data_IF_279277341133
#
_entry.id   IF_279277341133
#
_cell.length_a   1.000
_cell.length_b   1.000
_cell.length_c   1.000
_cell.angle_alpha   90.00
_cell.angle_beta   90.00
_cell.angle_gamma   90.00
#
_symmetry.space_group_name_H-M   'P 1'
#
loop_
_entity.id
_entity.type
_entity.pdbx_description
1 polymer ?
#
# COMPACT_ATOMS: atom_id res chain seq x y z
N UNK A 1 -27.46 1.80 8.41
CA UNK A 1 -27.15 0.18 9.10
C UNK A 1 -26.89 -0.39 7.81
N UNK A 2 -27.05 -0.46 6.82
CA UNK A 2 -26.86 -1.49 5.75
C UNK A 2 -25.58 -1.30 5.13
N UNK A 3 -25.08 0.36 4.74
CA UNK A 3 -23.67 0.89 4.36
C UNK A 3 -22.56 0.62 5.33
N UNK A 4 -23.46 0.30 6.52
CA UNK A 4 -21.96 0.25 7.51
C UNK A 4 -21.60 -1.27 7.52
N UNK A 5 -22.65 -1.78 7.76
CA UNK A 5 -21.99 -3.43 7.02
C UNK A 5 -21.17 -3.86 6.20
N UNK A 6 -21.42 -3.15 5.15
CA UNK A 6 -20.49 -3.57 3.71
C UNK A 6 -19.05 -2.72 3.78
N UNK A 7 -18.71 -1.58 4.73
CA UNK A 7 -17.88 -1.22 4.90
C UNK A 7 -17.14 -2.49 5.88
N UNK A 8 -17.17 -2.63 6.79
CA UNK A 8 -16.74 -3.39 7.69
C UNK A 8 -16.37 -4.69 6.92
N UNK A 9 -17.30 -5.50 5.53
CA UNK A 9 -17.25 -6.52 4.85
C UNK A 9 -15.18 -6.19 4.31
N UNK A 10 -15.47 -4.56 3.61
CA UNK A 10 -14.71 -4.19 2.58
C UNK A 10 -13.37 -4.49 3.90
N UNK A 11 -13.92 -3.98 5.04
CA UNK A 11 -12.40 -3.95 5.72
C UNK A 11 -11.81 -5.34 5.89
N UNK A 12 -12.98 -5.72 6.15
CA UNK A 12 -12.13 -7.45 6.68
C UNK A 12 -11.44 -7.61 5.37
N UNK A 13 -11.81 -7.65 4.29
CA UNK A 13 -11.06 -8.18 2.97
C UNK A 13 -9.56 -7.34 2.61
N UNK A 14 -9.34 -5.36 2.82
CA UNK A 14 -8.41 -5.52 2.65
C UNK A 14 -7.38 -5.53 3.91
N UNK A 15 -8.38 -6.28 5.03
CA UNK A 15 -7.07 -6.55 6.57
C UNK A 15 -6.44 -7.94 6.37
N UNK A 16 -6.96 -8.30 5.10
CA UNK A 16 -6.24 -9.89 4.90
C UNK A 16 -4.94 -9.69 3.99
N UNK A 17 -4.94 -8.62 3.03
CA UNK A 17 -4.42 -8.42 2.38
C UNK A 17 -2.89 -7.59 3.01
N UNK A 18 -3.12 -7.09 4.22
CA UNK A 18 -2.33 -6.35 5.25
C UNK A 18 -1.74 -7.58 5.99
N UNK A 19 -2.47 -8.37 6.34
CA UNK A 19 -2.30 -9.73 7.01
C UNK A 19 -1.33 -10.63 6.30
N UNK A 20 -1.51 -10.45 5.34
CA UNK A 20 -0.59 -11.41 4.09
C UNK A 20 0.51 -10.59 4.32
N UNK A 21 0.96 -9.56 3.78
CA UNK A 21 2.25 -8.39 4.06
C UNK A 21 2.93 -8.34 5.01
N UNK A 22 2.14 -8.43 6.31
CA UNK A 22 2.67 -8.79 7.54
C UNK A 22 3.43 -10.04 7.88
N UNK A 23 2.63 -11.08 7.04
CA UNK A 23 3.17 -12.28 7.37
C UNK A 23 4.83 -11.96 6.65
N UNK A 24 4.51 -12.13 5.77
CA UNK A 24 5.93 -11.39 5.19
C UNK A 24 6.93 -10.78 5.84
N UNK A 25 7.10 -9.99 6.01
CA UNK A 25 8.00 -9.34 7.17
C UNK A 25 8.51 -9.51 7.88
N UNK A 26 7.19 -10.40 8.79
CA UNK A 26 7.90 -10.98 10.02
C UNK A 26 8.53 -12.10 9.94
N UNK A 27 8.10 -13.23 9.24
CA UNK A 27 8.78 -14.71 8.78
C UNK A 27 9.16 -14.93 7.58
N UNK A 28 9.51 -13.84 6.42
CA UNK A 28 10.44 -14.08 5.45
C UNK A 28 11.50 -13.69 5.29
N UNK A 29 12.19 -13.39 6.21
CA UNK A 29 13.57 -13.60 7.01
C UNK A 29 14.66 -12.67 5.59
N UNK A 30 13.70 -11.85 4.92
CA UNK A 30 14.83 -11.04 3.94
C UNK A 30 15.27 -9.71 4.83
N UNK A 31 16.66 -9.64 3.91
CA UNK A 31 17.29 -8.19 4.36
C UNK A 31 16.38 -7.22 3.49
N UNK A 32 17.13 -6.32 3.10
CA UNK A 32 16.79 -4.82 2.54
C UNK A 32 16.95 -5.32 0.99
N UNK A 33 16.39 -4.77 0.24
CA UNK A 33 15.66 -5.09 -1.21
C UNK A 33 16.47 -4.04 -2.36
N UNK A 34 17.90 -4.51 -2.79
CA UNK A 34 17.88 -3.70 -3.84
C UNK A 34 17.99 -2.11 -3.57
N UNK A 35 16.54 -1.42 -4.09
CA UNK A 35 16.32 -0.18 -3.85
C UNK A 35 16.38 0.93 -2.52
N UNK A 36 15.66 0.01 -1.38
CA UNK A 36 15.46 0.09 -0.20
C UNK A 36 16.61 0.84 0.78
N UNK A 37 18.03 0.39 0.60
CA UNK A 37 19.43 0.89 1.27
C UNK A 37 19.19 2.65 0.20
N UNK A 38 19.34 2.53 -1.25
CA UNK A 38 19.34 3.43 -1.66
C UNK A 38 18.25 5.13 -1.11
N UNK A 39 17.10 4.60 -1.10
CA UNK A 39 15.80 5.33 -0.33
C UNK A 39 16.47 5.95 1.07
N UNK A 40 16.70 4.76 1.90
CA UNK A 40 17.07 5.18 3.12
C UNK A 40 18.64 6.10 3.08
N UNK A 41 19.29 6.21 1.92
CA UNK A 41 20.56 6.98 1.93
C UNK A 41 20.04 8.15 1.76
N UNK A 42 19.11 8.21 0.78
CA UNK A 42 18.53 9.50 0.53
C UNK A 42 17.46 9.91 1.85
N UNK A 43 17.13 9.50 2.40
CA UNK A 43 17.17 10.00 3.98
C UNK A 43 17.23 10.80 4.60
N UNK A 44 18.69 11.13 4.03
CA UNK A 44 19.92 11.46 4.84
C UNK A 44 20.45 12.80 4.34
N UNK A 45 19.68 12.68 3.03
CA UNK A 45 20.27 13.99 2.05
C UNK A 45 18.81 14.42 1.57
N UNK A 46 17.71 14.79 1.95
CA UNK A 46 16.80 15.35 1.90
C UNK A 46 17.29 16.48 0.24
N UNK A 47 16.46 16.27 -0.42
CA UNK A 47 16.05 17.02 -1.55
C UNK A 47 14.56 17.34 -2.38
N UNK A 48 14.78 17.93 -3.13
CA UNK A 48 13.33 18.37 -4.28
C UNK A 48 12.95 17.20 -5.67
N UNK A 49 14.05 16.84 -5.52
CA UNK A 49 14.19 15.74 -6.56
C UNK A 49 15.38 14.62 -6.62
N UNK A 50 15.23 13.65 -6.75
CA UNK A 50 16.16 12.63 -7.07
C UNK A 50 16.35 12.36 -8.75
N UNK A 51 17.26 11.53 -8.91
CA UNK A 51 17.58 10.80 -10.50
C UNK A 51 16.13 9.71 -10.73
N UNK A 52 15.76 8.99 -9.80
CA UNK A 52 15.06 7.97 -10.36
C UNK A 52 13.57 8.46 -9.75
N UNK A 53 13.55 9.26 -8.84
CA UNK A 53 11.84 9.25 -7.87
C UNK A 53 11.91 10.27 -7.34
N UNK A 54 10.20 10.55 -7.13
CA UNK A 54 10.17 11.90 -6.50
C UNK A 54 10.47 12.13 -5.17
N UNK A 55 10.56 13.13 -4.61
CA UNK A 55 10.80 13.47 -3.36
C UNK A 55 10.23 12.96 -2.26
N UNK A 56 8.35 12.79 -2.38
CA UNK A 56 7.65 12.66 -1.41
C UNK A 56 7.67 11.70 -0.81
N UNK A 57 8.31 10.39 -1.09
CA UNK A 57 8.23 8.96 -0.47
C UNK A 57 9.54 9.15 0.14
N UNK A 58 10.75 9.38 0.20
CA UNK A 58 11.68 10.00 0.79
C UNK A 58 11.25 10.71 1.81
N UNK A 59 10.43 11.86 1.37
CA UNK A 59 10.30 12.62 3.08
C UNK A 59 9.66 11.88 3.96
N UNK A 60 8.29 11.04 3.07
CA UNK A 60 7.61 9.65 3.91
C UNK A 60 8.59 9.24 4.96
N UNK A 61 9.88 8.64 4.22
CA UNK A 61 10.23 7.49 4.64
C UNK A 61 11.13 8.06 5.97
N UNK A 62 11.88 9.28 5.68
CA UNK A 62 12.54 10.13 6.41
C UNK A 62 11.99 10.31 7.80
N UNK A 63 10.54 10.68 7.83
CA UNK A 63 9.68 11.19 9.02
C UNK A 63 9.58 9.39 9.47
N UNK A 64 9.10 8.70 8.88
CA UNK A 64 8.78 7.24 9.38
C UNK A 64 10.53 6.62 10.59
N UNK A 65 11.51 6.88 9.64
CA UNK A 65 12.88 6.53 10.28
C UNK A 65 13.34 6.93 11.08
N UNK A 66 12.98 8.27 11.47
CA UNK A 66 12.91 9.26 12.09
C UNK A 66 12.39 9.27 13.65
N UNK A 67 11.27 8.49 13.36
CA UNK A 67 10.44 8.53 14.62
C UNK A 67 10.68 6.97 15.03
N UNK A 68 11.20 5.74 14.19
CA UNK A 68 10.78 4.54 14.37
C UNK A 68 11.84 3.38 14.36
N UNK A 69 12.88 4.15 13.59
CA UNK A 69 14.05 3.76 13.01
C UNK A 69 13.85 3.16 11.93
N UNK A 70 15.50 2.34 11.40
CA UNK A 70 15.19 2.34 9.81
C UNK A 70 15.19 0.93 9.72
N UNK A 71 14.71 -0.04 10.46
CA UNK A 71 14.71 -1.32 10.39
C UNK A 71 13.69 -1.81 8.63
N UNK A 72 13.89 -3.01 8.63
CA UNK A 72 13.22 -3.63 7.03
C UNK A 72 11.94 -3.90 7.87
N UNK A 73 11.60 -4.27 8.81
CA UNK A 73 10.37 -4.29 9.72
C UNK A 73 9.32 -3.12 9.11
N UNK A 74 9.71 -1.71 10.11
CA UNK A 74 9.46 -0.45 9.70
C UNK A 74 9.19 -0.12 8.45
N UNK A 75 9.86 0.12 7.39
CA UNK A 75 9.69 0.54 6.58
C UNK A 75 8.93 -0.34 5.61
N UNK A 76 8.95 -1.34 5.61
CA UNK A 76 7.67 -2.42 4.91
C UNK A 76 6.45 -1.98 5.30
N UNK A 77 6.24 -1.93 6.22
CA UNK A 77 5.37 -1.32 7.03
C UNK A 77 3.98 -0.47 6.55
N UNK A 78 4.58 0.51 6.01
CA UNK A 78 3.52 1.50 4.83
C UNK A 78 3.52 1.09 3.69
N UNK A 79 3.80 0.17 2.96
CA UNK A 79 3.62 -0.35 1.60
C UNK A 79 2.15 -1.56 2.09
N UNK A 80 2.65 -1.85 2.97
CA UNK A 80 1.94 -2.84 3.32
C UNK A 80 0.55 -2.18 4.06
N UNK A 81 0.33 -1.29 4.42
CA UNK A 81 -1.39 -0.70 5.14
C UNK A 81 -1.71 0.16 3.86
N UNK A 82 -0.79 0.54 3.17
CA UNK A 82 -1.01 1.52 1.85
C UNK A 82 -1.90 0.28 0.96
N UNK A 83 -1.28 -0.44 0.60
CA UNK A 83 -1.74 -1.96 -0.10
C UNK A 83 -3.43 -2.23 0.18
N UNK A 84 -3.55 -2.25 1.41
CA UNK A 84 -4.61 -2.40 1.99
C UNK A 84 -5.96 -1.53 1.72
N UNK A 85 -5.35 -0.19 2.21
CA UNK A 85 -6.13 1.27 1.79
C UNK A 85 -6.26 0.67 0.27
N UNK A 86 -5.49 0.64 -0.57
CA UNK A 86 -5.63 0.41 -2.18
C UNK A 86 -6.37 -0.82 -2.60
N UNK A 87 -6.95 -1.88 -2.12
CA UNK A 87 -8.02 -3.11 -1.97
C UNK A 87 -9.37 -2.38 -1.27
N UNK A 88 -8.97 -2.03 -0.46
CA UNK A 88 -10.43 -1.10 0.30
C UNK A 88 -11.00 -0.57 -0.77
N UNK A 89 -10.39 0.68 -1.12
CA UNK A 89 -10.96 1.56 -2.11
C UNK A 89 -11.11 0.86 -3.43
N UNK A 90 -10.74 -0.16 -3.61
CA UNK A 90 -11.34 -0.74 -5.29
C UNK A 90 -12.42 -0.89 -4.50
N UNK A 91 -12.38 -1.86 -3.66
CA UNK A 91 -13.90 -2.73 -3.54
C UNK A 91 -14.74 -1.54 -3.15
N UNK A 92 -14.47 -0.33 -2.65
CA UNK A 92 -15.49 0.62 -2.96
C UNK A 92 -15.97 1.07 -4.29
N UNK A 93 -14.84 1.25 -5.05
CA UNK A 93 -14.78 1.71 -6.37
C UNK A 93 -16.07 0.69 -7.37
N UNK A 94 -16.06 -0.84 -7.01
CA UNK A 94 -16.66 -1.47 -7.20
C UNK A 94 -18.41 -1.64 -7.11
N UNK A 95 -18.58 -1.08 -6.00
CA UNK A 95 -19.40 -0.95 -5.23
C UNK A 95 -20.15 0.78 -6.14
N UNK A 96 -19.88 1.21 -6.39
CA UNK A 96 -19.72 2.67 -6.90
C UNK A 96 -20.75 2.23 -8.20
N UNK A 97 -20.01 1.30 -8.87
CA UNK A 97 -19.81 1.40 -10.11
C UNK A 97 -21.45 0.22 -10.13
N UNK A 98 -22.09 0.06 -9.18
CA UNK A 98 -23.10 -0.87 -8.98
C UNK A 98 -22.65 -2.39 -8.74
N UNK A 99 -21.87 -2.34 -8.58
CA UNK A 99 -21.40 -4.26 -7.80
C UNK A 99 -21.93 -4.58 -7.01
N UNK A 100 -22.74 -6.30 -6.96
CA UNK A 100 -22.92 -6.68 -5.38
C UNK A 100 -21.85 -7.42 -4.88
N UNK A 101 -22.45 -7.72 -3.93
CA UNK A 101 -21.09 -8.40 -2.99
C UNK A 101 -20.30 -9.60 -3.36
N UNK A 102 -20.67 -10.52 -4.42
CA UNK A 102 -19.92 -10.76 -5.34
C UNK A 102 -18.93 -10.56 -6.01
N UNK A 103 -19.02 -9.20 -6.71
CA UNK A 103 -18.29 -8.22 -7.27
C UNK A 103 -17.07 -7.50 -7.01
N UNK A 104 -17.41 -7.08 -5.48
CA UNK A 104 -16.36 -6.66 -4.55
C UNK A 104 -15.64 -7.86 -4.08
N UNK A 105 -15.78 -9.31 -3.82
CA UNK A 105 -14.89 -9.85 -3.28
C UNK A 105 -14.01 -10.40 -4.52
N UNK A 106 -14.50 -10.34 -5.77
CA UNK A 106 -13.56 -10.79 -6.88
C UNK A 106 -12.59 -9.65 -7.00
N UNK A 107 -13.02 -8.80 -6.65
CA UNK A 107 -12.16 -7.27 -7.15
C UNK A 107 -11.09 -7.16 -6.00
N UNK A 108 -11.28 -7.52 -4.54
CA UNK A 108 -10.59 -7.63 -3.55
C UNK A 108 -9.93 -8.85 -3.59
N UNK A 109 -10.11 -10.09 -4.30
CA UNK A 109 -9.41 -11.28 -4.74
C UNK A 109 -8.44 -11.21 -5.70
N UNK A 110 -8.98 -10.20 -7.30
CA UNK A 110 -7.53 -9.91 -8.17
C UNK A 110 -7.01 -9.00 -7.95
N UNK A 111 -7.09 -7.77 -7.16
CA UNK A 111 -6.01 -6.97 -6.62
C UNK A 111 -5.26 -6.81 -5.26
N UNK A 112 -5.46 -8.59 -4.81
CA UNK A 112 -4.65 -8.84 -3.54
C UNK A 112 -3.71 -9.76 -4.34
N UNK A 113 -4.32 -10.07 -5.34
CA UNK A 113 -3.59 -11.61 -5.90
C UNK A 113 -2.42 -11.33 -7.29
N UNK A 114 -3.09 -9.85 -7.18
CA UNK A 114 -2.34 -9.44 -8.65
C UNK A 114 -0.53 -9.48 -8.34
N UNK A 115 0.28 -10.38 -9.47
CA UNK A 115 1.76 -10.85 -8.49
C UNK A 115 2.65 -9.37 -8.30
N UNK A 116 2.38 -8.36 -9.60
CA UNK A 116 2.53 -7.13 -9.74
C UNK A 116 2.65 -6.43 -7.99
N UNK A 117 1.38 -6.30 -8.01
CA UNK A 117 1.28 -5.55 -6.55
C UNK A 117 1.34 -6.35 -5.49
N UNK A 118 1.35 -7.41 -5.40
CA UNK A 118 2.23 -8.08 -4.26
C UNK A 118 3.63 -7.97 -3.98
N UNK A 119 4.08 -8.25 -5.21
CA UNK A 119 5.94 -7.96 -5.34
C UNK A 119 6.66 -6.18 -4.83
N UNK A 120 5.32 -5.15 -5.57
CA UNK A 120 6.04 -3.90 -5.25
C UNK A 120 5.75 -3.67 -3.94
N UNK A 121 4.73 -4.26 -3.32
CA UNK A 121 3.73 -3.45 -1.90
C UNK A 121 4.77 -4.63 -0.51
N UNK A 122 5.41 -5.69 -0.81
CA UNK A 122 6.45 -6.49 -0.35
C UNK A 122 7.35 -5.56 0.39
N UNK A 123 8.27 -4.59 -0.70
CA UNK A 123 9.28 -3.91 -0.37
C UNK A 123 8.56 -2.18 -0.80
N UNK A 124 9.68 -1.52 0.18
CA UNK A 124 9.62 -0.33 0.11
C UNK A 124 9.94 0.41 -1.37
N UNK A 125 8.77 1.02 -2.28
CA UNK A 125 9.42 1.65 -3.33
C UNK A 125 8.18 2.95 -3.61
N UNK A 126 8.39 3.57 -4.55
CA UNK A 126 7.95 4.73 -4.45
C UNK A 126 6.49 4.78 -4.92
N UNK A 127 5.98 3.13 -5.81
CA UNK A 127 5.00 2.78 -6.11
C UNK A 127 3.64 2.45 -5.74
N UNK A 128 3.81 2.35 -3.80
CA UNK A 128 2.83 2.27 -3.25
C UNK A 128 2.38 3.64 -3.07
N UNK A 129 2.97 4.85 -3.38
CA UNK A 129 2.17 6.27 -3.29
C UNK A 129 1.74 5.83 -4.82
N UNK A 130 1.72 5.45 -5.66
CA UNK A 130 1.51 6.15 -7.66
C UNK A 130 0.06 4.78 -7.10
N UNK A 131 0.13 3.74 -6.75
CA UNK A 131 -1.25 2.91 -6.70
C UNK A 131 -2.33 3.34 -5.54
N UNK A 132 -1.89 4.11 -4.18
CA UNK A 132 -2.81 4.73 -3.58
C UNK A 132 -3.26 6.15 -4.50
N UNK A 133 -2.64 7.02 -4.84
CA UNK A 133 -3.00 8.60 -5.39
C UNK A 133 -3.56 7.99 -6.77
N UNK A 134 -3.64 6.87 -7.78
CA UNK A 134 -4.28 6.48 -8.88
C UNK A 134 -5.51 6.33 -8.56
N UNK A 135 -6.11 5.20 -7.52
CA UNK A 135 -7.32 4.45 -6.94
C UNK A 135 -8.00 6.04 -6.53
N UNK A 136 -7.35 6.52 -5.51
CA UNK A 136 -8.14 7.87 -4.55
C UNK A 136 -8.29 8.74 -5.86
N UNK A 137 -7.55 9.29 -7.05
CA UNK A 137 -8.19 10.22 -7.57
C UNK A 137 -9.66 9.94 -8.68
N UNK A 138 -9.29 8.13 -9.07
CA UNK A 138 -10.47 7.99 -9.86
C UNK A 138 -11.71 7.76 -8.65
N UNK A 139 -11.37 7.19 -7.35
CA UNK A 139 -12.85 7.03 -6.58
C UNK A 139 -13.09 8.56 -6.45
N UNK A 140 -12.57 9.89 -6.06
CA UNK A 140 -13.08 10.79 -5.86
C UNK A 140 -14.05 11.62 -6.62
N UNK A 141 -13.35 10.94 -7.93
CA UNK A 141 -14.31 11.75 -9.34
C UNK A 141 -15.41 11.05 -9.38
N UNK A 142 -15.85 9.77 -8.74
CA UNK A 142 -16.86 8.80 -8.85
C UNK A 142 -18.00 9.33 -7.38
N UNK A 143 -17.66 10.60 -6.73
CA UNK A 143 -18.42 10.58 -5.45
C UNK A 143 -19.26 12.38 -5.79
#
# INVERSE_FOLDING_TARGET
>A
MKQLQKNYFFLGLASVTFLIHLYGILFGGFSYFRDELYYLESTRHLDFGYVDHPPLSIWFLWLITSIFGDSVAVIRMVPALLSSVVVFISCKTAQKLGGGSFAVFLTALSVTFMPIFMGMNTVYSMNFIDYFSGQFSFIWRLT
#
